data_IF_182254390696
#
_entry.id   IF_182254390696
#
_cell.length_a   1.000
_cell.length_b   1.000
_cell.length_c   1.000
_cell.angle_alpha   90.00
_cell.angle_beta   90.00
_cell.angle_gamma   90.00
#
_symmetry.space_group_name_H-M   'P 1'
#
loop_
_entity.id
_entity.type
_entity.pdbx_description
1 polymer ?
#
# COMPACT_ATOMS: atom_id res chain seq x y z
N UNK A 1 -18.75 -18.50 -4.11
CA UNK A 1 -16.77 -18.62 -3.66
C UNK A 1 -16.56 -17.31 -3.91
N UNK A 2 -14.90 -17.13 -3.66
CA UNK A 2 -14.42 -15.73 -3.84
C UNK A 2 -13.78 -15.86 -5.00
N UNK A 3 -13.49 -14.49 -5.37
CA UNK A 3 -12.09 -14.34 -6.46
C UNK A 3 -10.93 -14.38 -5.58
N UNK A 4 -10.22 -15.32 -6.39
CA UNK A 4 -9.16 -15.23 -6.13
C UNK A 4 -7.99 -14.23 -5.66
N UNK A 5 -7.47 -13.78 -4.56
CA UNK A 5 -6.95 -12.96 -4.11
C UNK A 5 -5.21 -12.43 -4.51
N UNK A 6 -4.95 -12.03 -5.00
CA UNK A 6 -3.26 -11.51 -5.38
C UNK A 6 -2.83 -10.76 -4.57
N UNK A 7 -1.83 -10.64 -4.58
CA UNK A 7 -0.53 -9.93 -3.62
C UNK A 7 0.69 -9.72 -4.78
N UNK A 8 0.76 -8.12 -4.88
CA UNK A 8 1.72 -7.65 -5.06
C UNK A 8 2.77 -6.44 -4.34
N UNK A 9 3.93 -6.92 -3.84
CA UNK A 9 4.50 -6.19 -3.30
C UNK A 9 5.20 -5.01 -4.37
N UNK A 10 4.76 -3.42 -3.18
CA UNK A 10 5.60 -2.13 -4.06
C UNK A 10 6.00 -1.11 -3.75
N UNK A 11 7.13 -0.47 -3.70
CA UNK A 11 7.80 0.14 -3.41
C UNK A 11 7.23 1.64 -3.31
N UNK A 12 7.72 2.52 -1.93
CA UNK A 12 7.63 4.21 -2.64
C UNK A 12 9.19 4.11 -2.02
N UNK A 13 10.29 5.01 -2.63
CA UNK A 13 11.50 4.84 -1.86
C UNK A 13 11.55 6.70 -1.90
N UNK A 14 11.77 7.02 0.18
CA UNK A 14 11.71 8.29 -0.06
C UNK A 14 12.62 9.36 -0.57
N UNK A 15 13.58 9.03 -1.60
CA UNK A 15 14.32 9.48 -1.89
C UNK A 15 15.33 9.91 -1.21
N UNK A 16 16.49 10.57 -2.23
CA UNK A 16 18.20 10.77 -1.64
C UNK A 16 17.96 12.20 -0.79
N UNK A 17 16.66 13.05 -0.97
CA UNK A 17 16.58 14.00 0.09
C UNK A 17 15.10 13.62 0.95
N UNK A 18 15.47 13.56 2.38
CA UNK A 18 14.31 13.84 2.42
C UNK A 18 13.07 14.35 2.56
N UNK A 19 11.73 14.14 2.19
CA UNK A 19 10.69 15.12 2.22
C UNK A 19 10.21 15.80 3.56
N UNK A 20 9.77 16.78 3.10
CA UNK A 20 9.59 17.62 4.72
C UNK A 20 8.17 17.07 5.16
N UNK A 21 8.09 17.52 6.28
CA UNK A 21 6.36 17.10 6.75
C UNK A 21 5.57 17.99 6.31
N UNK A 22 4.40 16.81 5.61
CA UNK A 22 3.32 17.57 4.82
C UNK A 22 3.33 16.78 3.53
N UNK A 23 4.36 16.51 2.83
CA UNK A 23 4.85 15.67 2.14
C UNK A 23 3.88 15.10 1.50
N UNK A 24 3.06 14.84 0.39
CA UNK A 24 2.71 13.34 -0.29
C UNK A 24 3.87 13.31 -1.96
N UNK A 25 3.96 11.79 -1.76
CA UNK A 25 4.40 10.97 -2.40
C UNK A 25 3.41 10.20 -3.36
N UNK A 26 3.37 10.39 -4.55
CA UNK A 26 2.48 9.67 -5.69
C UNK A 26 3.12 8.50 -5.61
N UNK A 27 1.87 6.90 -5.75
CA UNK A 27 2.73 5.88 -6.17
C UNK A 27 2.99 5.64 -7.65
N UNK A 28 4.01 5.45 -8.10
CA UNK A 28 4.55 5.25 -9.29
C UNK A 28 3.53 4.00 -10.26
N UNK A 29 3.30 4.22 -11.13
CA UNK A 29 2.71 3.22 -12.10
C UNK A 29 3.49 1.61 -11.92
N UNK A 30 2.61 0.56 -11.63
CA UNK A 30 2.56 -0.96 -11.85
C UNK A 30 1.68 -1.47 -12.83
N UNK A 31 1.98 -1.35 -13.75
CA UNK A 31 1.45 -2.38 -14.90
C UNK A 31 0.37 -3.60 -14.51
N UNK A 32 1.21 -4.13 -13.80
CA UNK A 32 0.40 -5.59 -12.84
C UNK A 32 -0.98 -4.61 -11.90
N UNK A 33 -1.13 -3.47 -11.40
CA UNK A 33 -1.79 -3.39 -10.47
C UNK A 33 -3.02 -2.02 -11.40
N UNK A 34 -2.74 -2.34 -12.66
CA UNK A 34 -3.62 -1.52 -13.79
C UNK A 34 -4.94 -2.00 -13.59
N UNK A 35 -6.15 -1.57 -13.22
CA UNK A 35 -7.48 -1.69 -13.46
C UNK A 35 -7.83 -3.19 -12.91
N UNK A 36 -7.21 -2.69 -11.10
CA UNK A 36 -7.75 -4.26 -10.32
C UNK A 36 -8.22 -3.35 -8.72
N UNK A 37 -9.19 -4.67 -8.36
CA UNK A 37 -10.04 -4.17 -7.38
C UNK A 37 -8.97 -4.43 -5.90
N UNK A 38 -8.64 -3.47 -5.16
CA UNK A 38 -8.31 -3.53 -3.89
C UNK A 38 -9.01 -3.97 -3.18
N UNK A 39 -8.50 -5.41 -2.59
CA UNK A 39 -8.95 -6.05 -1.42
C UNK A 39 -8.70 -5.88 -0.12
N UNK A 40 -7.53 -5.39 0.43
CA UNK A 40 -6.62 -4.97 1.23
C UNK A 40 -5.34 -4.22 1.13
N UNK A 41 -4.56 -3.48 2.02
CA UNK A 41 -3.13 -3.21 2.00
C UNK A 41 -2.67 -3.91 3.25
N UNK A 42 -1.27 -4.34 3.04
CA UNK A 42 -0.63 -4.87 4.48
C UNK A 42 1.02 -3.92 4.39
N UNK A 43 1.28 -3.20 5.33
CA UNK A 43 2.49 -2.35 5.28
C UNK A 43 3.84 -3.34 6.10
N UNK A 44 4.87 -3.07 5.26
CA UNK A 44 5.76 -3.69 5.99
C UNK A 44 7.12 -2.76 6.48
N UNK A 45 7.60 -2.91 7.85
CA UNK A 45 8.62 -1.97 8.69
C UNK A 45 10.20 -2.93 8.40
N UNK A 46 11.13 -2.51 8.79
CA UNK A 46 12.42 -3.16 9.31
C UNK A 46 12.14 -4.38 10.34
N UNK A 47 11.09 -4.41 10.91
CA UNK A 47 11.23 -5.44 11.51
C UNK A 47 10.37 -6.66 10.76
N UNK A 48 9.53 -6.50 10.12
CA UNK A 48 8.95 -7.84 9.08
C UNK A 48 9.48 -7.99 8.08
N UNK A 49 10.42 -6.74 7.01
CA UNK A 49 10.91 -7.13 5.90
C UNK A 49 12.05 -5.63 5.76
N UNK A 50 13.64 -6.69 6.42
CA UNK A 50 14.39 -5.46 6.40
C UNK A 50 14.83 -4.49 4.95
N UNK A 51 14.88 -5.02 3.61
CA UNK A 51 14.89 -4.67 2.65
C UNK A 51 13.71 -4.54 1.71
N UNK A 52 13.84 -4.28 0.60
CA UNK A 52 12.94 -4.13 -0.55
C UNK A 52 13.68 -4.89 -1.42
N UNK A 53 12.68 -5.59 -2.20
CA UNK A 53 13.66 -6.80 -3.41
C UNK A 53 14.77 -5.63 -4.27
N UNK A 54 14.50 -4.36 -4.25
CA UNK A 54 15.74 -3.96 -5.44
C UNK A 54 16.98 -3.27 -3.85
N UNK A 55 17.05 -3.91 -2.69
CA UNK A 55 18.31 -3.92 -1.88
C UNK A 55 18.00 -2.32 -1.08
N UNK A 56 17.02 -1.77 -1.04
CA UNK A 56 16.87 -0.69 -0.20
C UNK A 56 15.99 -0.84 1.50
N UNK A 57 16.91 0.14 2.13
CA UNK A 57 16.02 -0.83 3.56
C UNK A 57 14.84 0.03 3.51
N UNK A 58 14.19 -0.31 4.20
CA UNK A 58 12.94 -0.31 4.97
C UNK A 58 12.61 0.50 5.92
N UNK A 59 11.72 1.58 5.90
CA UNK A 59 11.57 2.54 7.04
C UNK A 59 11.23 1.71 8.34
N UNK A 60 11.68 2.01 9.80
CA UNK A 60 11.79 1.21 10.63
C UNK A 60 10.19 1.11 10.76
N UNK A 61 9.62 0.58 12.01
CA UNK A 61 8.40 0.23 12.94
C UNK A 61 7.60 1.68 13.30
N UNK A 62 8.94 2.76 13.93
CA UNK A 62 8.80 4.23 14.56
C UNK A 62 8.33 4.82 13.65
N UNK A 63 9.16 4.73 11.88
CA UNK A 63 9.09 5.44 11.15
C UNK A 63 7.34 5.66 10.56
N UNK A 64 6.49 4.37 10.45
CA UNK A 64 5.12 4.23 10.46
C UNK A 64 4.14 4.65 10.86
N UNK A 65 5.10 5.00 12.27
CA UNK A 65 4.32 6.40 13.16
C UNK A 65 3.84 7.76 12.05
N UNK A 66 5.05 8.22 11.74
CA UNK A 66 4.80 9.09 10.68
C UNK A 66 4.57 9.35 9.49
N UNK A 67 3.87 8.46 8.96
CA UNK A 67 3.37 8.37 7.59
C UNK A 67 2.28 7.45 7.22
N UNK A 68 0.99 8.11 6.87
CA UNK A 68 -0.14 7.57 6.32
C UNK A 68 -0.39 7.57 4.86
N UNK A 69 -1.13 6.36 4.40
CA UNK A 69 -1.58 6.10 3.00
C UNK A 69 -3.06 6.56 2.48
N UNK A 70 -2.89 6.94 1.53
CA UNK A 70 -4.04 7.29 0.78
C UNK A 70 -4.63 6.92 -0.52
N UNK A 71 -5.77 5.91 -0.19
CA UNK A 71 -5.88 4.81 -1.77
C UNK A 71 -7.34 5.84 -2.67
N UNK A 72 -7.01 5.74 -3.98
CA UNK A 72 -8.17 6.55 -4.26
C UNK A 72 -8.72 5.56 -5.38
N UNK A 73 -10.43 5.68 -5.69
CA UNK A 73 -10.75 4.68 -6.80
C UNK A 73 -10.83 5.70 -7.82
N UNK A 74 -11.17 5.17 -9.19
CA UNK A 74 -11.45 5.40 -10.67
C UNK A 74 -12.07 6.83 -10.86
N UNK A 75 -12.81 7.00 -9.70
CA UNK A 75 -13.56 7.90 -9.51
C UNK A 75 -13.49 9.49 -8.85
N UNK A 76 -12.02 9.26 -8.78
CA UNK A 76 -11.18 9.82 -8.12
C UNK A 76 -12.32 10.13 -6.79
N UNK A 77 -12.32 8.96 -5.92
CA UNK A 77 -12.74 9.05 -4.41
C UNK A 77 -11.43 8.78 -3.87
N UNK A 78 -11.43 9.31 -2.37
CA UNK A 78 -10.03 9.19 -1.53
C UNK A 78 -11.28 8.03 -0.69
N UNK A 79 -11.00 6.58 -0.96
CA UNK A 79 -11.58 5.58 -0.50
C UNK A 79 -11.21 5.24 1.29
N UNK A 80 -10.18 5.14 0.57
CA UNK A 80 -9.10 4.95 2.06
C UNK A 80 -8.26 6.47 2.18
N UNK A 81 -8.47 7.29 3.34
CA UNK A 81 -7.82 8.84 3.29
C UNK A 81 -6.99 8.32 4.74
N UNK A 82 -5.92 9.12 4.60
CA UNK A 82 -4.52 9.16 5.99
C UNK A 82 -4.92 8.05 6.87
N UNK A 83 -4.79 7.14 5.92
CA UNK A 83 -4.50 5.75 6.88
C UNK A 83 -3.46 5.37 7.28
N UNK A 84 -3.28 5.49 9.03
CA UNK A 84 -1.85 5.12 9.91
C UNK A 84 -1.12 3.61 9.05
N UNK A 85 0.10 3.85 8.44
CA UNK A 85 0.79 2.65 7.81
C UNK A 85 1.48 1.71 9.22
N UNK A 86 1.44 1.94 10.50
CA UNK A 86 1.38 1.07 11.19
C UNK A 86 0.59 -0.09 11.77
N UNK A 87 -1.34 1.09 11.62
CA UNK A 87 -2.11 -0.19 11.21
C UNK A 87 -2.18 -1.11 10.33
N UNK A 88 -1.36 -1.25 9.12
CA UNK A 88 -1.58 -1.65 8.34
C UNK A 88 -0.45 -3.02 8.94
N UNK A 89 0.66 -2.65 9.00
CA UNK A 89 1.78 -3.99 9.20
C UNK A 89 1.04 -4.45 10.38
N UNK A 90 1.46 -6.12 9.47
CA UNK A 90 1.23 -7.71 10.40
C UNK A 90 1.26 -7.23 11.58
N UNK A 91 3.02 -7.37 11.72
CA UNK A 91 3.64 -7.41 13.51
C UNK A 91 2.88 -6.41 14.09
N UNK A 92 1.93 -5.58 13.88
CA UNK A 92 1.41 -4.93 15.19
C UNK A 92 -0.16 -5.44 14.90
N UNK A 93 -0.58 -5.85 14.02
CA UNK A 93 -2.14 -6.13 13.81
C UNK A 93 -2.94 -7.67 14.33
N UNK A 94 -1.46 -8.10 14.56
CA UNK A 94 -2.03 -9.73 14.07
C UNK A 94 -1.64 -10.23 12.62
N UNK A 95 -0.94 -10.15 11.99
CA UNK A 95 -1.16 -10.78 10.72
C UNK A 95 -1.98 -10.48 9.55
N UNK A 96 -3.10 -9.81 9.61
CA UNK A 96 -3.93 -9.34 8.98
C UNK A 96 -3.95 -8.13 8.11
N UNK A 97 -4.60 -8.44 6.96
CA UNK A 97 -4.73 -6.89 6.64
C UNK A 97 -6.17 -6.69 6.85
N UNK A 98 -6.38 -5.29 6.39
CA UNK A 98 -7.99 -4.37 6.69
C UNK A 98 -8.69 -5.23 5.57
N UNK A 99 -10.12 -5.59 6.30
CA UNK A 99 -10.57 -6.15 5.03
C UNK A 99 -11.47 -5.00 5.03
N UNK A 100 -11.23 -4.73 3.62
CA UNK A 100 -12.04 -3.14 2.80
C UNK A 100 -13.23 -3.75 1.89
N UNK A 101 -14.34 -3.07 1.30
CA UNK A 101 -15.24 -3.28 0.40
C UNK A 101 -14.02 -2.88 -0.56
N UNK A 102 -14.04 -3.96 -1.64
CA UNK A 102 -13.12 -4.02 -2.92
C UNK A 102 -13.98 -3.02 -3.63
N UNK A 103 -13.16 -1.79 -3.95
CA UNK A 103 -12.90 -1.07 -4.94
C UNK A 103 -11.98 -1.16 -6.24
N UNK A 104 -12.44 -0.54 -7.07
CA UNK A 104 -11.86 -0.24 -8.58
C UNK A 104 -10.39 0.54 -8.12
N UNK A 105 -9.01 0.83 -7.89
CA UNK A 105 -8.19 1.24 -7.70
C UNK A 105 -7.88 2.35 -8.80
N UNK A 106 -7.19 2.94 -8.46
CA UNK A 106 -6.44 4.18 -8.95
C UNK A 106 -5.26 4.29 -8.77
N UNK A 107 -4.06 3.55 -8.65
CA UNK A 107 -2.66 3.86 -8.25
C UNK A 107 -1.84 4.85 -8.41
N UNK A 108 -1.93 5.45 -9.53
CA UNK A 108 -0.96 6.54 -9.30
C UNK A 108 -1.53 7.93 -8.57
N UNK A 109 -2.95 8.07 -8.88
CA UNK A 109 -3.65 9.24 -8.14
C UNK A 109 -3.69 8.90 -6.46
N UNK A 110 -3.08 7.67 -6.12
CA UNK A 110 -3.14 7.37 -4.41
C UNK A 110 -2.06 7.47 -4.00
N UNK A 111 -1.01 7.80 -2.85
CA UNK A 111 -0.37 8.41 -2.33
C UNK A 111 0.07 8.20 -0.82
N UNK A 112 1.37 8.54 -0.38
CA UNK A 112 1.63 8.72 1.17
C UNK A 112 2.05 10.09 1.52
N UNK A 113 1.31 10.47 2.77
CA UNK A 113 1.64 11.49 3.16
C UNK A 113 3.05 11.17 4.65
N UNK A 114 3.36 12.47 4.59
CA UNK A 114 4.73 12.02 5.70
C UNK A 114 4.28 13.44 6.55
N UNK A 115 3.90 13.46 8.13
CA UNK A 115 3.46 13.70 9.20
C UNK A 115 4.83 14.50 9.91
N UNK A 116 5.25 13.47 10.13
CA UNK A 116 6.53 13.37 11.17
C UNK A 116 8.12 12.76 10.10
N UNK A 117 9.08 13.45 10.65
CA UNK A 117 10.41 12.75 9.85
C UNK A 117 11.02 12.40 10.85
N UNK A 118 10.80 12.51 11.89
CA UNK A 118 12.19 12.02 12.67
C UNK A 118 12.94 10.57 12.68
N UNK A 119 11.94 9.84 12.79
CA UNK A 119 12.46 8.71 12.46
C UNK A 119 12.45 7.83 11.32
N UNK A 120 12.56 8.42 10.26
CA UNK A 120 12.89 8.34 8.73
C UNK A 120 14.23 8.97 8.02
N UNK A 121 14.75 8.38 7.08
CA UNK A 121 16.06 8.64 6.44
C UNK A 121 15.90 8.75 5.20
N UNK A 122 17.01 9.50 4.85
CA UNK A 122 17.15 9.41 3.28
C UNK A 122 16.93 7.91 2.44
N UNK A 123 16.32 7.80 1.26
CA UNK A 123 16.35 6.56 0.50
C UNK A 123 16.02 5.41 1.19
N UNK A 124 15.04 5.56 2.59
CA UNK A 124 14.41 4.41 2.66
C UNK A 124 13.17 4.18 2.23
N UNK A 125 12.70 3.02 2.13
CA UNK A 125 11.67 3.07 1.48
C UNK A 125 10.42 2.70 1.97
N UNK A 126 9.30 2.68 1.94
CA UNK A 126 7.92 2.22 2.33
C UNK A 126 7.28 1.27 1.43
N UNK A 127 7.21 -0.05 2.55
CA UNK A 127 6.99 -1.87 1.50
C UNK A 127 5.35 -1.59 1.88
N UNK A 128 4.64 -1.54 0.69
CA UNK A 128 3.07 -1.81 0.89
C UNK A 128 2.92 -3.59 0.11
N UNK A 129 2.33 -4.39 0.30
CA UNK A 129 1.46 -5.19 -0.19
C UNK A 129 0.33 -5.22 -0.52
N UNK A 130 -0.63 -4.77 -1.44
CA UNK A 130 -1.32 -4.93 -2.13
C UNK A 130 -2.23 -6.19 -2.32
N UNK A 131 -3.20 -6.37 -2.04
CA UNK A 131 -4.25 -7.48 -1.86
C UNK A 131 -5.24 -7.35 -2.72
N UNK A 132 -5.55 -7.87 -4.06
CA UNK A 132 -6.45 -7.35 -5.11
C UNK A 132 -6.52 -8.56 -5.89
N UNK A 133 -7.77 -8.51 -6.77
CA UNK A 133 -8.67 -9.36 -8.02
C UNK A 133 -8.56 -8.29 -9.15
N UNK A 134 -8.53 -9.08 -10.49
CA UNK A 134 -8.52 -8.47 -11.86
C UNK A 134 -10.31 -8.73 -12.08
N UNK A 135 -10.64 -8.21 -13.03
CA UNK A 135 -11.88 -8.50 -13.59
C UNK A 135 -12.27 -9.41 -14.27
N UNK A 136 -10.73 -10.43 -14.72
CA UNK A 136 -10.76 -11.99 -15.00
C UNK A 136 -11.43 -12.78 -14.00
N UNK A 137 -10.29 -12.66 -12.80
CA UNK A 137 -10.85 -12.75 -11.46
C UNK A 137 -12.47 -12.99 -11.04
N UNK A 138 -13.14 -12.15 -11.17
CA UNK A 138 -14.25 -11.75 -10.88
C UNK A 138 -15.45 -12.13 -11.76
N UNK A 139 -14.69 -12.13 -12.57
CA UNK A 139 -15.29 -12.92 -14.25
C UNK A 139 -15.66 -14.34 -14.02
N UNK A 140 -14.38 -15.00 -13.63
CA UNK A 140 -14.59 -16.80 -13.28
C UNK A 140 -15.67 -16.71 -11.90
N UNK A 141 -15.62 -15.81 -11.10
CA UNK A 141 -16.76 -16.57 -10.05
C UNK A 141 -17.58 -16.11 -10.28
N UNK A 142 -18.38 -15.19 -11.52
CA UNK A 142 -19.95 -14.84 -11.69
C UNK A 142 -19.77 -16.55 -12.32
N UNK A 143 -19.38 -16.78 -13.43
CA UNK A 143 -19.44 -18.02 -14.47
C UNK A 143 -19.17 -19.16 -13.05
N UNK A 144 -18.53 -19.77 -12.55
CA UNK A 144 -18.32 -20.63 -11.88
C UNK A 144 -19.43 -20.85 -10.50
N UNK A 145 -19.78 -19.60 -9.60
CA UNK A 145 -20.50 -19.62 -8.70
C UNK A 145 -22.06 -19.47 -8.80
N UNK A 146 -22.36 -18.54 -9.38
CA UNK A 146 -24.11 -18.96 -9.79
C UNK A 146 -24.15 -18.14 -8.38
#
# INVERSE_FOLDING_TARGET
MKPIIRSYLIEINLGATLPGAGSQIFIQDYPTLRNVFLCGVMSYSSTTLTTSPAGRAAITSTGETGITATFVDVFNQEIIHNYPLRDLDPYFIGGFYRDYKPFKLQLTKSYITIFATGSLSANQSVLLNILYYTDRDAATVKSSGR
#
